data_IF_566378906164
#
_entry.id   IF_566378906164
#
_cell.length_a   1.000
_cell.length_b   1.000
_cell.length_c   1.000
_cell.angle_alpha   90.00
_cell.angle_beta   90.00
_cell.angle_gamma   90.00
#
_symmetry.space_group_name_H-M   'P 1'
#
loop_
_entity.id
_entity.type
_entity.pdbx_description
1 polymer ?
#
# COMPACT_ATOMS: atom_id res chain seq x y z
N UNK A 1 24.52 30.50 0.97
CA UNK A 1 24.00 30.11 -0.56
C UNK A 1 22.64 29.01 0.24
N UNK A 2 21.24 30.09 0.60
CA UNK A 2 20.69 29.25 1.22
C UNK A 2 19.46 29.15 0.08
N UNK A 3 19.75 27.86 -0.81
CA UNK A 3 18.54 27.49 -1.69
C UNK A 3 17.00 27.24 -1.36
N UNK A 4 16.25 27.88 -1.50
CA UNK A 4 14.61 28.77 -1.40
C UNK A 4 14.22 27.37 -1.36
N UNK A 5 12.62 26.88 -0.77
CA UNK A 5 12.26 25.71 -0.69
C UNK A 5 11.42 25.88 -2.46
N UNK A 6 12.00 25.33 -3.19
CA UNK A 6 11.40 24.47 -4.45
C UNK A 6 10.57 23.51 -3.99
N UNK A 7 8.90 24.20 -4.59
CA UNK A 7 8.01 22.64 -4.40
C UNK A 7 8.08 21.78 -5.22
N UNK A 8 9.10 20.59 -4.16
CA UNK A 8 9.17 19.19 -4.35
C UNK A 8 8.35 18.52 -4.79
N UNK A 9 8.03 18.26 -5.86
CA UNK A 9 6.72 17.19 -6.88
C UNK A 9 7.08 16.00 -5.71
N UNK A 10 5.52 15.37 -5.05
CA UNK A 10 6.23 14.21 -4.40
C UNK A 10 6.43 13.15 -5.43
N UNK A 11 7.06 12.35 -5.10
CA UNK A 11 7.13 10.98 -5.62
C UNK A 11 6.22 10.09 -6.09
N UNK A 12 5.17 10.69 -5.04
CA UNK A 12 4.03 9.50 -5.52
C UNK A 12 2.86 10.54 -6.41
N UNK A 13 3.28 11.60 -6.65
CA UNK A 13 2.09 12.55 -6.93
C UNK A 13 1.34 13.06 -6.18
N UNK A 14 0.37 14.30 -6.90
CA UNK A 14 -0.17 15.35 -6.17
C UNK A 14 -2.03 14.53 -5.19
N UNK A 15 -2.21 13.43 -6.20
CA UNK A 15 -3.02 12.76 -5.79
C UNK A 15 -3.08 11.78 -5.06
N UNK A 16 -1.95 11.18 -4.99
CA UNK A 16 -1.27 10.84 -3.35
C UNK A 16 -1.24 11.30 -2.31
N UNK A 17 -0.94 12.53 -2.49
CA UNK A 17 -0.19 13.26 -1.47
C UNK A 17 -1.86 14.18 -0.51
N UNK A 18 -3.03 14.42 -2.10
CA UNK A 18 -4.03 14.68 -0.90
C UNK A 18 -4.97 13.74 -0.27
N UNK A 19 -4.93 12.09 -1.05
CA UNK A 19 -5.47 11.52 -0.40
C UNK A 19 -4.71 11.04 1.23
N UNK A 20 -3.44 11.31 1.03
CA UNK A 20 -2.72 10.54 2.67
C UNK A 20 -3.10 12.04 3.76
N UNK A 21 -2.99 13.38 3.27
CA UNK A 21 -3.37 13.98 4.20
C UNK A 21 -5.33 13.74 4.53
N UNK A 22 -5.60 13.49 3.69
CA UNK A 22 -7.26 12.90 4.47
C UNK A 22 -7.35 11.92 5.28
N UNK A 23 -6.33 11.18 4.97
CA UNK A 23 -6.10 9.26 5.52
C UNK A 23 -5.77 10.24 7.10
N UNK A 24 -4.37 10.65 6.87
CA UNK A 24 -3.76 10.77 8.34
C UNK A 24 -5.09 11.77 9.32
N UNK A 25 -5.51 12.80 8.66
CA UNK A 25 -6.55 13.41 9.42
C UNK A 25 -7.87 12.33 9.90
N UNK A 26 -7.89 11.84 9.00
CA UNK A 26 -9.07 10.63 9.67
C UNK A 26 -8.36 10.00 11.01
N UNK A 27 -7.37 9.20 10.44
CA UNK A 27 -6.83 8.02 11.36
C UNK A 27 -6.38 9.08 12.73
N UNK A 28 -6.06 10.37 12.92
CA UNK A 28 -5.41 11.05 13.98
C UNK A 28 -7.09 11.32 14.56
N UNK A 29 -7.93 11.64 14.31
CA UNK A 29 -9.35 12.38 15.09
C UNK A 29 -9.67 10.80 15.45
N UNK A 30 -9.56 9.83 15.21
CA UNK A 30 -10.45 8.23 15.54
C UNK A 30 -9.21 8.05 16.37
N UNK A 31 -7.97 8.38 16.46
CA UNK A 31 -7.00 7.68 17.29
C UNK A 31 -6.03 6.43 16.64
N UNK A 32 -6.70 6.06 15.47
CA UNK A 32 -6.75 4.80 14.73
C UNK A 32 -5.05 4.82 13.62
N UNK A 33 -4.21 4.02 13.90
CA UNK A 33 -3.19 3.42 12.76
C UNK A 33 -3.21 3.22 11.60
N UNK A 34 -1.97 3.37 10.50
CA UNK A 34 -2.11 2.22 9.89
C UNK A 34 -0.36 1.96 9.11
N UNK A 35 -0.25 0.66 9.33
CA UNK A 35 0.69 0.27 8.36
C UNK A 35 0.87 -0.34 7.57
N UNK A 36 2.17 -0.56 6.27
CA UNK A 36 2.13 -0.77 4.98
C UNK A 36 3.07 -2.02 4.37
N UNK A 37 2.64 -2.93 3.79
CA UNK A 37 3.07 -3.77 3.03
C UNK A 37 2.82 -3.52 1.28
N UNK A 38 4.56 -3.42 0.86
CA UNK A 38 4.58 -3.18 -0.56
C UNK A 38 5.90 -3.87 -0.86
N UNK A 39 5.04 -4.01 -2.39
CA UNK A 39 5.67 -5.12 -3.46
C UNK A 39 6.46 -4.20 -4.51
N UNK A 40 5.18 -3.91 -5.74
CA UNK A 40 5.39 -3.09 -7.08
C UNK A 40 5.60 -2.24 -6.70
N UNK A 41 5.02 -1.45 -5.67
CA UNK A 41 5.40 0.49 -5.14
C UNK A 41 6.51 0.59 -4.82
N UNK A 42 7.37 -0.06 -3.85
CA UNK A 42 8.57 -0.26 -3.57
C UNK A 42 8.77 0.80 -2.70
N UNK A 43 7.66 1.26 -1.83
CA UNK A 43 8.08 2.38 -0.78
C UNK A 43 7.18 3.60 -1.07
N UNK A 44 6.66 4.05 -2.14
CA UNK A 44 5.99 5.11 -2.92
C UNK A 44 4.93 5.39 -1.51
N UNK A 45 3.90 4.01 -1.14
CA UNK A 45 3.00 4.58 0.01
C UNK A 45 3.11 4.83 1.07
N UNK A 46 4.41 4.42 1.71
CA UNK A 46 4.95 4.48 2.89
C UNK A 46 5.71 6.38 2.83
N UNK A 47 6.00 6.64 1.51
CA UNK A 47 6.42 7.89 0.85
C UNK A 47 5.44 8.93 0.75
N UNK A 48 4.18 8.47 0.07
CA UNK A 48 3.28 9.60 0.18
C UNK A 48 2.64 9.55 1.49
N UNK A 49 2.84 8.62 2.44
CA UNK A 49 2.13 9.11 4.27
C UNK A 49 3.75 9.91 4.95
N UNK A 50 4.65 9.73 4.86
CA UNK A 50 5.75 10.18 5.52
C UNK A 50 5.96 11.46 4.56
N UNK A 51 5.78 11.95 3.91
CA UNK A 51 5.87 13.64 3.55
C UNK A 51 4.53 14.69 3.80
N UNK A 52 3.55 14.03 4.95
CA UNK A 52 2.77 15.11 5.11
C UNK A 52 3.15 15.07 6.60
N UNK A 53 3.42 16.19 7.34
CA UNK A 53 3.87 16.59 8.65
C UNK A 53 2.80 16.02 9.31
N UNK A 54 3.55 15.24 10.83
CA UNK A 54 2.65 15.07 11.93
C UNK A 54 2.26 13.10 11.37
N UNK A 55 2.62 12.95 10.24
CA UNK A 55 2.19 11.46 9.73
C UNK A 55 2.81 10.27 11.16
N UNK A 56 3.63 10.61 11.87
CA UNK A 56 4.04 10.16 13.09
C UNK A 56 3.13 9.80 14.16
N UNK A 57 2.12 10.49 14.05
CA UNK A 57 0.78 10.03 15.10
C UNK A 57 0.27 9.13 14.72
N UNK A 58 0.13 8.45 13.49
CA UNK A 58 -0.86 7.63 12.67
C UNK A 58 -0.33 6.94 12.08
N UNK A 59 1.14 6.70 11.43
CA UNK A 59 1.46 6.00 10.33
C UNK A 59 2.51 5.10 11.64
N UNK A 60 2.34 4.01 11.30
CA UNK A 60 3.26 3.12 12.30
C UNK A 60 4.29 2.56 11.82
N UNK A 61 4.31 2.61 10.56
CA UNK A 61 5.68 2.01 9.58
C UNK A 61 5.30 1.48 8.21
N UNK A 62 6.49 0.56 7.62
CA UNK A 62 5.98 -0.10 6.62
C UNK A 62 7.37 -0.85 6.54
N UNK A 63 6.89 -2.41 5.61
CA UNK A 63 7.89 -3.50 4.85
C UNK A 63 8.10 -3.31 3.45
N UNK A 64 8.99 -2.84 2.82
CA UNK A 64 9.05 -3.57 1.33
C UNK A 64 9.30 -5.02 1.01
N UNK A 65 8.31 -6.11 0.62
CA UNK A 65 8.34 -6.86 0.87
C UNK A 65 8.73 -7.54 -0.80
N UNK A 66 9.93 -7.60 -2.04
CA UNK A 66 9.95 -7.27 -2.97
C UNK A 66 10.21 -8.67 -3.65
N UNK A 67 10.95 -9.57 -3.19
CA UNK A 67 10.94 -10.94 -2.83
C UNK A 67 10.40 -11.54 -2.65
N UNK A 68 9.51 -12.92 -3.51
CA UNK A 68 8.80 -13.42 -2.81
C UNK A 68 8.36 -13.79 -1.42
N UNK A 69 9.64 -14.57 -1.35
CA UNK A 69 9.83 -15.61 -0.09
C UNK A 69 9.48 -14.58 1.42
N UNK A 70 10.27 -12.93 0.97
CA UNK A 70 9.94 -12.00 2.06
C UNK A 70 8.78 -11.86 2.18
N UNK A 71 7.76 -11.80 1.60
CA UNK A 71 6.37 -12.12 1.97
C UNK A 71 5.79 -13.11 3.50
N UNK A 72 6.15 -14.44 2.91
CA UNK A 72 6.62 -15.37 3.79
C UNK A 72 7.15 -14.87 5.00
N UNK A 73 8.40 -15.01 4.96
CA UNK A 73 9.04 -14.40 5.98
C UNK A 73 8.62 -13.32 7.32
N UNK A 74 8.38 -12.44 6.46
CA UNK A 74 8.35 -10.90 7.07
C UNK A 74 7.00 -10.38 7.62
N UNK A 75 6.09 -11.19 6.77
CA UNK A 75 4.25 -10.85 6.75
C UNK A 75 3.92 -12.10 7.28
N UNK A 76 4.65 -13.31 7.28
CA UNK A 76 3.44 -14.41 7.46
C UNK A 76 2.58 -15.31 6.58
N UNK A 77 2.82 -14.72 4.98
CA UNK A 77 1.86 -15.30 4.10
C UNK A 77 2.45 -16.50 3.69
N UNK A 78 0.94 -17.76 3.33
CA UNK A 78 1.78 -19.02 3.42
C UNK A 78 2.19 -19.34 2.04
N UNK A 79 3.59 -20.06 2.44
CA UNK A 79 4.81 -20.24 1.65
C UNK A 79 4.18 -21.31 0.76
N UNK A 80 3.00 -21.97 1.05
CA UNK A 80 2.34 -22.81 -0.13
C UNK A 80 1.43 -22.14 -1.07
N UNK A 81 0.94 -21.06 -0.75
CA UNK A 81 0.13 -20.41 -1.28
C UNK A 81 1.06 -19.51 -2.74
N UNK A 82 2.39 -19.27 -2.01
CA UNK A 82 2.76 -18.54 -2.88
C UNK A 82 3.72 -18.94 -3.87
N UNK A 83 3.79 -20.56 -3.37
CA UNK A 83 4.99 -21.43 -4.11
C UNK A 83 3.97 -21.87 -5.47
N UNK A 84 2.62 -21.52 -5.10
CA UNK A 84 1.32 -22.39 -6.55
C UNK A 84 0.69 -21.03 -6.95
N UNK A 85 0.33 -19.95 -6.37
CA UNK A 85 0.15 -19.17 -7.52
C UNK A 85 0.94 -17.65 -7.69
N UNK A 86 2.31 -17.81 -6.98
CA UNK A 86 3.05 -16.51 -7.48
C UNK A 86 2.65 -15.29 -6.09
N UNK A 87 3.43 -14.38 -6.54
CA UNK A 87 2.98 -13.01 -5.12
C UNK A 87 2.00 -12.29 -5.88
N UNK A 88 1.50 -12.49 -7.07
CA UNK A 88 0.11 -11.64 -7.84
C UNK A 88 -0.79 -12.05 -7.75
N UNK A 89 -1.28 -12.20 -6.81
CA UNK A 89 -2.77 -13.34 -6.44
C UNK A 89 -3.51 -12.21 -5.19
N UNK A 90 -4.67 -12.06 -5.74
CA UNK A 90 -5.42 -11.19 -4.48
C UNK A 90 -5.22 -12.06 -2.94
N UNK A 91 -5.35 -13.20 -2.43
CA UNK A 91 -5.31 -13.61 -1.26
C UNK A 91 -3.96 -13.26 -0.85
N UNK A 92 -2.81 -13.37 -1.36
CA UNK A 92 -1.38 -12.66 -1.21
C UNK A 92 -1.59 -11.21 -0.58
N UNK A 93 -2.00 -10.45 -1.59
CA UNK A 93 -2.42 -8.71 -0.80
C UNK A 93 -3.05 -9.00 0.50
N UNK A 94 -4.28 -10.01 0.63
CA UNK A 94 -4.89 -9.79 1.83
C UNK A 94 -4.14 -10.26 3.14
N UNK A 95 -3.41 -11.66 2.96
CA UNK A 95 -2.47 -11.63 3.55
C UNK A 95 -1.56 -10.88 3.60
N UNK A 96 -0.42 -9.85 2.89
CA UNK A 96 0.38 -9.55 3.04
C UNK A 96 -0.31 -7.96 4.05
N UNK A 97 -1.49 -7.37 3.83
CA UNK A 97 -2.62 -6.30 4.50
C UNK A 97 -2.37 -6.97 6.41
N UNK A 98 -3.00 -8.18 6.42
CA UNK A 98 -3.38 -8.36 7.47
C UNK A 98 -2.07 -8.92 8.29
N UNK A 99 -0.89 -9.31 7.98
CA UNK A 99 0.27 -9.40 8.22
C UNK A 99 0.98 -8.26 9.06
N UNK A 100 1.09 -7.90 7.92
CA UNK A 100 2.06 -5.94 8.21
C UNK A 100 0.90 -5.05 9.85
N UNK A 101 -0.31 -5.22 9.33
CA UNK A 101 -1.17 -4.50 10.81
C UNK A 101 -0.83 -5.36 11.97
N UNK A 102 -0.58 -6.65 11.96
CA UNK A 102 -1.04 -7.32 13.32
C UNK A 102 0.74 -7.56 13.62
N UNK A 103 1.59 -7.81 12.80
CA UNK A 103 3.48 -7.29 13.60
C UNK A 103 3.18 -6.00 13.60
N UNK A 104 3.10 -4.69 13.01
CA UNK A 104 3.49 -3.78 13.60
C UNK A 104 2.36 -3.04 14.49
N UNK A 105 1.12 -3.66 14.83
CA UNK A 105 0.43 -3.58 16.07
C UNK A 105 -0.48 -2.01 15.57
N UNK A 106 -1.12 -2.11 14.34
CA UNK A 106 -1.80 -1.15 13.36
C UNK A 106 -3.00 -1.30 13.52
N UNK A 107 -3.81 -0.55 13.78
CA UNK A 107 -5.38 -0.75 13.60
C UNK A 107 -5.52 -1.09 11.96
N UNK A 108 -4.87 -0.95 10.90
CA UNK A 108 -5.21 -0.90 9.59
C UNK A 108 -4.13 -1.20 8.96
N UNK A 109 -4.05 -2.01 8.13
CA UNK A 109 -2.93 -2.34 7.05
C UNK A 109 -3.32 -2.30 5.60
N UNK A 110 -2.32 -1.58 5.12
CA UNK A 110 -2.53 -1.36 3.66
C UNK A 110 -1.14 -2.57 2.73
N UNK A 111 -1.91 -3.26 2.16
CA UNK A 111 -0.85 -3.86 0.75
C UNK A 111 -1.17 -3.46 -0.34
N UNK A 112 0.08 -3.83 -1.43
CA UNK A 112 -0.03 -3.84 -2.33
C UNK A 112 0.60 -4.81 -3.46
N UNK A 113 0.31 -5.65 -4.40
CA UNK A 113 1.50 -6.40 -5.18
C UNK A 113 1.08 -6.12 -6.29
N UNK A 114 1.65 -6.78 -7.22
CA UNK A 114 1.34 -6.48 -8.81
C UNK A 114 2.82 -6.64 -9.70
N UNK A 115 2.14 -6.63 -10.95
CA UNK A 115 3.50 -6.63 -12.22
C UNK A 115 3.55 -5.00 -13.13
N UNK A 116 4.43 -4.17 -12.56
CA UNK A 116 4.57 -2.76 -12.72
C UNK A 116 5.31 -2.42 -14.39
N UNK A 117 5.76 -3.99 -14.77
CA UNK A 117 6.55 -3.98 -15.96
C UNK A 117 8.15 -3.72 -15.59
N UNK A 118 8.71 -3.97 -16.66
CA UNK A 118 8.29 -4.11 -18.64
C UNK A 118 7.74 -5.32 -19.04
N UNK A 119 8.04 -6.26 -18.03
CA UNK A 119 7.28 -7.75 -18.55
C UNK A 119 6.35 -8.01 -17.57
N UNK A 120 5.82 -8.96 -18.39
CA UNK A 120 4.59 -10.18 -17.57
C UNK A 120 5.23 -10.81 -16.74
N UNK A 121 4.31 -10.91 -15.45
CA UNK A 121 5.02 -12.11 -14.04
C UNK A 121 4.02 -12.63 -13.27
N UNK A 122 4.47 -13.77 -12.78
CA UNK A 122 3.35 -14.90 -12.32
C UNK A 122 2.08 -15.56 -13.06
N UNK A 123 2.13 -15.37 -14.40
CA UNK A 123 1.25 -15.66 -15.02
C UNK A 123 0.15 -14.14 -15.83
N UNK A 124 0.62 -13.16 -15.10
CA UNK A 124 -0.03 -11.65 -14.91
C UNK A 124 -0.03 -10.81 -15.97
N UNK A 125 -0.62 -10.32 -17.45
CA UNK A 125 -0.09 -8.81 -17.86
C UNK A 125 0.43 -8.00 -17.19
N UNK A 126 1.23 -6.91 -17.27
CA UNK A 126 1.44 -5.74 -17.24
C UNK A 126 0.47 -5.26 -16.85
N UNK A 127 0.10 -3.97 -15.55
CA UNK A 127 -0.44 -2.88 -14.86
C UNK A 127 -1.32 -4.15 -14.17
N UNK A 128 -1.38 -5.14 -14.18
CA UNK A 128 -2.19 -5.93 -12.91
C UNK A 128 -1.88 -5.76 -11.75
N UNK A 129 -2.29 -5.45 -10.77
CA UNK A 129 -1.88 -5.16 -9.58
C UNK A 129 -3.61 -5.60 -8.77
N UNK A 130 -3.52 -5.96 -7.46
CA UNK A 130 -3.86 -6.29 -6.15
C UNK A 130 -3.70 -5.39 -4.76
N UNK A 131 -4.32 -4.38 -4.26
CA UNK A 131 -4.27 -3.93 -3.30
C UNK A 131 -5.23 -4.16 -2.26
N UNK A 132 -5.16 -4.26 -0.78
CA UNK A 132 -6.05 -4.81 0.18
C UNK A 132 -5.62 -4.20 1.08
N UNK A 133 -6.60 -3.64 1.90
CA UNK A 133 -6.91 -3.35 3.30
C UNK A 133 -7.65 -4.45 4.62
N UNK A 134 -6.93 -4.71 5.47
CA UNK A 134 -7.14 -5.33 6.47
C UNK A 134 -7.01 -4.42 8.07
N UNK A 135 -8.63 -4.56 8.48
CA UNK A 135 -8.92 -4.46 9.73
C UNK A 135 -9.08 -5.21 10.34
N UNK A 136 -9.75 -5.31 11.92
CA UNK A 136 -9.75 -6.10 12.83
C UNK A 136 -10.94 -7.69 12.68
N UNK A 137 -12.12 -6.51 12.04
CA UNK A 137 -13.14 -7.45 11.77
C UNK A 137 -13.35 -8.10 10.39
N UNK A 138 -12.58 -7.17 8.85
CA UNK A 138 -12.39 -7.89 7.88
C UNK A 138 -11.28 -7.64 6.72
N UNK A 139 -11.13 -7.83 5.53
CA UNK A 139 -9.80 -7.17 4.83
C UNK A 139 -10.84 -7.30 3.48
N UNK A 140 -10.94 -6.10 3.01
CA UNK A 140 -11.16 -5.69 1.61
C UNK A 140 -10.14 -5.85 0.36
N UNK A 141 -9.80 -6.66 -0.30
CA UNK A 141 -8.99 -6.91 -1.79
C UNK A 141 -9.78 -6.17 -2.92
N UNK A 142 -8.83 -5.35 -3.79
CA UNK A 142 -9.75 -4.67 -4.88
C UNK A 142 -8.62 -4.98 -5.45
N UNK A 143 -8.64 -5.92 -7.22
CA UNK A 143 -7.90 -5.95 -8.40
C UNK A 143 -8.20 -4.51 -9.22
N UNK A 144 -7.39 -4.67 -9.75
CA UNK A 144 -7.17 -3.36 -10.69
C UNK A 144 -6.73 -3.60 -12.27
N UNK A 145 -6.36 -3.10 -13.13
CA UNK A 145 -5.92 -3.59 -14.60
C UNK A 145 -5.21 -1.52 -14.75
N UNK A 146 -4.45 -1.91 -14.81
CA UNK A 146 -3.87 -0.40 -14.70
C UNK A 146 -2.70 -0.24 -16.46
N UNK A 147 -3.10 0.84 -17.31
CA UNK A 147 -1.86 1.26 -18.29
C UNK A 147 -1.05 2.12 -18.02
N UNK A 148 0.32 2.53 -18.72
CA UNK A 148 1.04 2.99 -18.83
C UNK A 148 2.57 2.08 -18.64
N UNK A 149 3.61 3.01 -18.31
CA UNK A 149 4.80 2.99 -17.89
C UNK A 149 5.23 2.08 -16.59
N UNK A 150 6.10 1.98 -16.54
CA UNK A 150 6.45 1.61 -15.04
C UNK A 150 5.77 2.26 -14.01
N UNK A 151 6.87 3.87 -14.32
CA UNK A 151 6.45 4.10 -13.26
C UNK A 151 5.08 5.20 -13.00
N UNK A 152 4.07 5.01 -14.19
CA UNK A 152 2.57 5.41 -14.01
C UNK A 152 1.83 4.32 -13.50
N UNK A 153 2.60 3.14 -13.66
CA UNK A 153 1.53 1.81 -13.26
C UNK A 153 1.79 1.80 -11.55
N UNK A 154 2.81 2.26 -10.83
CA UNK A 154 3.42 2.87 -9.17
C UNK A 154 2.99 3.69 -8.88
N UNK A 155 2.45 4.50 -9.65
CA UNK A 155 2.00 5.29 -9.06
C UNK A 155 0.68 5.74 -9.06
N UNK A 156 -0.18 4.77 -10.00
CA UNK A 156 -1.70 4.78 -9.95
C UNK A 156 -1.71 3.65 -9.19
N UNK A 157 -1.25 2.73 -8.46
CA UNK A 157 -0.98 2.02 -7.76
C UNK A 157 -1.53 2.44 -6.23
N UNK A 158 -0.39 3.47 -6.07
CA UNK A 158 -0.13 4.47 -4.67
C UNK A 158 -1.54 4.96 -4.47
N UNK A 159 -2.14 5.36 -5.54
CA UNK A 159 -3.20 6.47 -5.42
C UNK A 159 -4.41 5.30 -5.36
N UNK A 160 -4.89 4.59 -5.96
CA UNK A 160 -5.89 3.26 -6.04
C UNK A 160 -5.72 2.82 -4.86
N UNK A 161 -4.62 2.32 -3.84
CA UNK A 161 -4.69 2.06 -2.75
C UNK A 161 -4.98 3.02 -1.79
N UNK A 162 -4.07 4.10 -1.46
CA UNK A 162 -4.77 4.88 -0.68
C UNK A 162 -6.08 5.85 -0.57
N UNK A 163 -6.82 5.51 -2.05
CA UNK A 163 -7.75 5.67 -2.16
C UNK A 163 -9.16 4.82 -1.33
N UNK A 164 -8.72 3.40 -1.56
CA UNK A 164 -9.05 2.13 -0.94
C UNK A 164 -9.20 2.05 0.33
N UNK A 165 -8.06 2.90 1.27
CA UNK A 165 -7.96 2.79 2.76
C UNK A 165 -8.48 4.35 3.04
N UNK A 166 -8.93 5.44 2.28
CA UNK A 166 -9.94 6.26 2.75
C UNK A 166 -11.65 6.28 2.74
N UNK A 167 -11.80 5.03 1.50
CA UNK A 167 -13.05 4.86 1.81
C UNK A 167 -13.41 3.62 3.24
N UNK A 168 -12.44 3.17 3.40
CA UNK A 168 -12.72 2.17 4.17
C UNK A 168 -12.49 3.00 6.11
N UNK A 169 -12.06 3.94 6.13
CA UNK A 169 -12.22 4.95 6.85
C UNK A 169 -13.26 5.74 7.18
N UNK A 170 -14.31 6.09 6.07
CA UNK A 170 -15.46 6.58 5.83
C UNK A 170 -16.64 5.49 6.41
N UNK A 171 -16.47 4.57 5.93
CA UNK A 171 -17.36 3.41 6.26
C UNK A 171 -17.54 3.16 8.22
N UNK A 172 -16.74 3.22 8.84
CA UNK A 172 -16.53 3.17 10.52
C UNK A 172 -17.44 4.98 10.87
N UNK A 173 -17.54 5.57 10.13
CA UNK A 173 -17.96 6.76 10.84
C UNK A 173 -19.62 7.20 10.77
N UNK A 174 -20.53 5.91 10.47
CA UNK A 174 -22.03 5.75 11.27
C UNK A 174 -22.62 4.62 12.15
#
# INVERSE_FOLDING_TARGET
>A
MVVGPGASASAAGDGARELAVQILDRLRASGHTVAVAESLTGGLVAAALTDIPGASAAFRGGVVTYATELKAKLLGVDAVMLARHGAVYPPVAAAMAEGVRTRLGATYGLATTGVAGPEPADGHPVGTAHIAVSAADDTVVRTIALAGDRNEIRRLTVENALGLLLGRLGEESY
#
